data_IF_653680838917
#
_entry.id   IF_653680838917
#
_cell.length_a   1.000
_cell.length_b   1.000
_cell.length_c   1.000
_cell.angle_alpha   90.00
_cell.angle_beta   90.00
_cell.angle_gamma   90.00
#
_symmetry.space_group_name_H-M   'P 1'
#
loop_
_entity.id
_entity.type
_entity.pdbx_description
1 polymer ?
#
# COMPACT_ATOMS: atom_id res chain seq x y z
N UNK A 1 -24.46 -18.69 -56.43
CA UNK A 1 -23.82 -17.66 -56.51
C UNK A 1 -24.45 -16.29 -55.31
N UNK A 2 -25.50 -16.20 -55.22
CA UNK A 2 -25.57 -15.09 -54.41
C UNK A 2 -25.89 -15.07 -52.92
N UNK A 3 -25.71 -16.55 -52.02
CA UNK A 3 -25.53 -16.85 -51.06
C UNK A 3 -24.36 -16.66 -50.32
N UNK A 4 -23.30 -17.05 -50.90
CA UNK A 4 -21.52 -16.91 -50.86
C UNK A 4 -21.51 -15.16 -50.90
N UNK A 5 -21.84 -14.06 -51.96
CA UNK A 5 -21.87 -13.03 -51.93
C UNK A 5 -21.96 -12.52 -50.63
N UNK A 6 -23.43 -12.85 -50.21
CA UNK A 6 -23.96 -12.21 -48.40
C UNK A 6 -23.13 -12.83 -47.56
N UNK A 7 -22.81 -13.78 -47.48
CA UNK A 7 -21.47 -14.35 -46.65
C UNK A 7 -20.45 -13.67 -46.41
N UNK A 8 -20.07 -13.41 -47.70
CA UNK A 8 -18.33 -12.53 -47.25
C UNK A 8 -18.39 -10.93 -46.82
N UNK A 9 -19.58 -10.20 -47.57
CA UNK A 9 -20.34 -9.01 -47.28
C UNK A 9 -20.54 -9.47 -45.58
N UNK A 10 -21.13 -9.93 -45.27
CA UNK A 10 -21.51 -10.33 -43.42
C UNK A 10 -20.31 -10.37 -42.89
N UNK A 11 -19.14 -11.03 -43.52
CA UNK A 11 -17.71 -11.19 -42.67
C UNK A 11 -17.02 -9.87 -42.71
N UNK A 12 -16.76 -9.47 -43.72
CA UNK A 12 -16.19 -7.94 -44.03
C UNK A 12 -16.90 -6.83 -42.92
N UNK A 13 -18.01 -7.01 -43.11
CA UNK A 13 -18.81 -5.53 -41.66
C UNK A 13 -18.92 -6.53 -40.70
N UNK A 14 -18.46 -7.60 -39.99
CA UNK A 14 -18.34 -7.84 -38.91
C UNK A 14 -16.95 -7.62 -38.38
N UNK A 15 -15.51 -7.43 -39.55
CA UNK A 15 -14.33 -7.58 -39.25
C UNK A 15 -13.92 -6.33 -39.24
N UNK A 16 -14.69 -4.80 -40.17
CA UNK A 16 -14.89 -3.77 -40.29
C UNK A 16 -15.39 -3.50 -38.49
N UNK A 17 -16.29 -3.78 -37.91
CA UNK A 17 -17.14 -3.14 -36.81
C UNK A 17 -16.26 -3.87 -35.33
N UNK A 18 -15.44 -5.11 -35.40
CA UNK A 18 -14.93 -5.34 -34.56
C UNK A 18 -13.42 -4.38 -34.76
N UNK A 19 -12.73 -4.24 -35.79
CA UNK A 19 -11.53 -3.41 -35.88
C UNK A 19 -11.80 -1.95 -35.39
N UNK A 20 -13.24 -1.13 -35.38
CA UNK A 20 -13.80 0.07 -34.82
C UNK A 20 -13.70 -0.24 -33.58
N UNK A 21 -13.96 -1.29 -33.10
CA UNK A 21 -14.35 -1.41 -31.57
C UNK A 21 -13.03 -1.72 -31.12
N UNK A 22 -11.94 -2.00 -31.73
CA UNK A 22 -11.01 -2.62 -30.59
C UNK A 22 -10.34 -1.26 -30.93
N UNK A 23 -10.06 -0.38 -31.94
CA UNK A 23 -9.56 0.74 -32.31
C UNK A 23 -10.29 1.92 -31.52
N UNK A 24 -11.51 1.78 -30.73
CA UNK A 24 -12.17 2.85 -29.48
C UNK A 24 -11.79 2.08 -28.13
N UNK A 25 -11.61 1.19 -28.15
CA UNK A 25 -11.24 0.73 -27.14
C UNK A 25 -9.39 1.10 -26.29
N UNK A 26 -8.76 0.64 -27.81
CA UNK A 26 -6.98 0.94 -27.34
C UNK A 26 -6.81 2.02 -27.00
N UNK A 27 -6.84 2.88 -27.04
CA UNK A 27 -6.70 3.93 -26.04
C UNK A 27 -6.35 4.11 -24.61
N UNK A 28 -8.09 3.22 -24.07
CA UNK A 28 -8.70 3.00 -22.93
C UNK A 28 -7.18 1.85 -22.22
N UNK A 29 -7.75 0.59 -22.91
CA UNK A 29 -7.25 -0.17 -22.70
C UNK A 29 -5.74 -0.12 -22.15
N UNK A 30 -5.27 0.36 -23.28
CA UNK A 30 -3.47 0.70 -23.33
C UNK A 30 -3.27 1.90 -22.29
N UNK A 31 -3.75 2.76 -21.86
CA UNK A 31 -3.76 3.67 -20.95
C UNK A 31 -3.83 3.22 -19.46
N UNK A 32 -4.75 2.01 -19.12
CA UNK A 32 -5.12 1.41 -18.12
C UNK A 32 -4.30 0.76 -18.04
N UNK A 33 -3.74 0.03 -18.64
CA UNK A 33 -1.99 -0.90 -18.85
C UNK A 33 -1.24 -0.06 -18.55
N UNK A 34 -0.69 1.23 -19.19
CA UNK A 34 0.59 1.86 -18.55
C UNK A 34 -0.02 2.57 -17.40
N UNK A 35 -0.81 3.08 -16.65
CA UNK A 35 -1.32 3.13 -15.36
C UNK A 35 -1.07 1.78 -14.36
N UNK A 36 -1.45 0.87 -14.82
CA UNK A 36 -1.61 -0.24 -13.85
C UNK A 36 -0.19 -0.96 -13.94
N UNK A 37 1.05 -0.63 -15.20
CA UNK A 37 1.97 -1.10 -15.12
C UNK A 37 3.15 0.18 -13.93
N UNK A 38 2.83 1.36 -14.18
CA UNK A 38 3.73 2.36 -13.02
C UNK A 38 3.03 2.38 -12.06
N UNK A 39 1.92 2.00 -11.56
CA UNK A 39 1.22 1.62 -10.22
C UNK A 39 2.16 0.92 -9.59
N UNK A 40 2.22 -0.78 -10.57
CA UNK A 40 3.06 -2.16 -9.91
C UNK A 40 4.58 -1.47 -9.36
N UNK A 41 5.23 -1.01 -10.69
CA UNK A 41 6.67 -0.70 -10.18
C UNK A 41 6.43 0.24 -8.63
N UNK A 42 5.66 1.17 -8.75
CA UNK A 42 5.67 1.99 -7.34
C UNK A 42 5.79 1.57 -6.58
N UNK A 43 4.53 0.21 -6.64
CA UNK A 43 4.68 -0.41 -5.55
C UNK A 43 5.52 -1.51 -5.04
N UNK A 44 6.41 -1.95 -6.08
CA UNK A 44 7.70 -2.82 -5.69
C UNK A 44 8.63 -2.12 -5.67
N UNK A 45 8.81 -1.12 -5.80
CA UNK A 45 9.84 -0.58 -4.96
C UNK A 45 9.49 0.02 -3.75
N UNK A 46 8.24 0.63 -3.69
CA UNK A 46 7.98 1.26 -2.11
C UNK A 46 8.32 -0.27 -1.31
N UNK A 47 7.50 -1.30 -1.58
CA UNK A 47 7.67 -2.49 -1.31
C UNK A 47 9.31 -2.84 -0.20
N UNK A 48 10.35 -2.92 -1.72
CA UNK A 48 11.60 -3.37 -1.45
C UNK A 48 12.15 -2.19 -0.58
N UNK A 49 12.14 -0.72 -0.36
CA UNK A 49 12.14 0.09 0.50
C UNK A 49 12.26 -0.11 1.78
N UNK A 50 10.98 -0.32 2.10
CA UNK A 50 10.18 -0.99 3.31
C UNK A 50 10.72 -1.98 4.04
N UNK A 51 11.62 -3.24 3.03
CA UNK A 51 12.30 -4.23 3.44
C UNK A 51 13.74 -3.99 4.00
N UNK A 52 13.99 -2.82 3.55
CA UNK A 52 15.70 -2.67 3.12
C UNK A 52 16.06 -1.32 4.35
N UNK A 53 15.24 -0.21 4.56
CA UNK A 53 15.07 0.87 5.02
C UNK A 53 15.11 0.91 6.37
N UNK A 54 15.94 1.29 7.26
CA UNK A 54 15.68 1.62 8.57
C UNK A 54 15.33 2.93 9.10
N UNK A 55 13.98 3.04 9.94
CA UNK A 55 13.83 4.59 10.66
C UNK A 55 14.46 5.03 11.15
N UNK A 56 14.92 6.96 10.69
CA UNK A 56 15.87 7.38 11.24
C UNK A 56 16.00 7.26 12.77
N UNK A 57 17.16 7.38 13.03
CA UNK A 57 17.41 7.01 14.46
C UNK A 57 17.82 8.20 15.07
N UNK A 58 18.43 8.08 16.25
CA UNK A 58 18.70 9.57 16.73
C UNK A 58 20.38 9.07 17.11
N UNK A 59 20.76 10.45 16.62
CA UNK A 59 22.21 10.85 16.36
C UNK A 59 23.42 11.61 18.02
N UNK A 60 24.31 10.56 18.30
CA UNK A 60 25.01 11.10 19.51
C UNK A 60 25.97 11.75 19.16
N UNK A 61 26.32 12.98 19.70
CA UNK A 61 27.26 13.70 19.50
C UNK A 61 28.24 13.09 20.95
N UNK A 62 29.64 13.02 20.42
CA UNK A 62 30.35 12.39 21.58
C UNK A 62 31.56 13.33 21.45
N UNK A 63 32.19 13.36 22.79
CA UNK A 63 33.44 13.72 23.12
C UNK A 63 34.91 13.46 22.20
N UNK A 64 35.86 13.46 22.64
CA UNK A 64 37.24 12.96 21.81
C UNK A 64 37.43 11.49 23.11
N UNK A 65 36.59 11.37 23.82
CA UNK A 65 36.99 10.00 24.36
C UNK A 65 35.40 8.67 24.35
N UNK A 66 34.63 9.43 23.57
CA UNK A 66 33.41 8.76 23.38
C UNK A 66 32.25 8.73 24.69
N UNK A 67 32.04 9.65 25.35
CA UNK A 67 31.75 10.36 26.09
C UNK A 67 30.35 10.88 25.58
N UNK A 68 28.90 10.46 25.81
CA UNK A 68 28.30 11.52 25.07
C UNK A 68 27.74 12.89 25.63
N UNK A 69 27.62 13.69 24.60
CA UNK A 69 27.82 15.20 25.17
C UNK A 69 26.28 15.53 24.48
N UNK A 70 25.41 15.19 23.51
CA UNK A 70 24.42 15.36 23.22
C UNK A 70 23.43 14.52 22.39
N UNK A 71 22.22 14.27 22.57
CA UNK A 71 21.42 13.43 20.86
C UNK A 71 21.25 14.33 20.77
N UNK A 72 20.81 14.42 19.49
CA UNK A 72 19.57 15.07 18.03
C UNK A 72 18.69 14.14 18.17
N UNK A 73 17.81 14.32 17.87
CA UNK A 73 16.42 13.36 17.22
C UNK A 73 15.47 13.81 16.69
N UNK A 74 14.40 13.70 15.60
CA UNK A 74 13.31 14.00 15.53
C UNK A 74 12.48 13.34 16.04
N UNK A 75 12.57 11.66 16.20
CA UNK A 75 11.33 10.92 17.12
C UNK A 75 12.32 10.26 17.87
N UNK A 76 12.90 10.22 19.10
CA UNK A 76 13.77 9.37 20.27
C UNK A 76 13.29 7.81 20.10
N UNK A 77 13.91 6.85 19.04
CA UNK A 77 13.71 5.68 18.41
C UNK A 77 14.81 4.91 19.11
N UNK A 78 14.59 3.91 20.52
CA UNK A 78 15.75 3.01 20.22
C UNK A 78 15.30 1.74 19.95
N UNK A 79 15.90 0.91 18.79
CA UNK A 79 15.73 0.01 17.76
C UNK A 79 15.65 -1.09 19.19
N UNK A 80 14.43 -2.01 19.20
CA UNK A 80 14.09 -3.24 20.08
C UNK A 80 14.44 -4.56 19.07
N UNK A 81 15.07 -5.56 19.14
CA UNK A 81 14.87 -6.55 18.27
C UNK A 81 13.47 -7.38 19.04
N UNK A 82 12.91 -8.56 17.93
CA UNK A 82 11.95 -8.74 18.42
C UNK A 82 11.73 -10.22 19.60
N UNK A 83 13.09 -10.56 19.88
CA UNK A 83 13.27 -11.29 21.15
C UNK A 83 13.60 -10.11 22.36
N UNK A 84 13.56 -9.16 22.27
CA UNK A 84 13.68 -8.02 23.46
C UNK A 84 11.92 -7.84 23.29
N UNK A 85 11.05 -8.09 22.84
CA UNK A 85 9.59 -7.65 23.12
C UNK A 85 8.56 -8.91 23.50
N UNK A 86 8.10 -8.43 24.49
CA UNK A 86 7.42 -9.78 25.59
C UNK A 86 6.26 -10.48 25.04
N UNK A 87 6.00 -11.70 24.35
CA UNK A 87 5.07 -12.24 24.07
C UNK A 87 3.83 -12.24 24.69
N UNK A 88 3.26 -11.66 25.44
CA UNK A 88 2.01 -10.94 26.30
C UNK A 88 1.91 -9.41 25.56
N UNK A 89 2.72 -8.31 25.18
CA UNK A 89 2.86 -7.52 24.47
C UNK A 89 1.91 -7.51 22.95
N UNK A 90 3.13 -8.68 22.35
CA UNK A 90 2.97 -9.27 20.75
C UNK A 90 1.73 -9.32 20.75
N UNK A 91 0.94 -10.69 21.62
CA UNK A 91 -0.03 -11.23 21.57
C UNK A 91 -1.20 -9.50 22.36
N UNK A 92 -1.13 -9.04 22.69
CA UNK A 92 -1.85 -8.14 23.14
C UNK A 92 -1.75 -6.93 21.70
N UNK A 93 -1.39 -6.71 20.77
CA UNK A 93 -1.53 -5.86 19.79
C UNK A 93 -2.23 -6.54 18.83
N UNK A 94 -1.93 -8.01 18.34
CA UNK A 94 -2.26 -8.96 17.62
C UNK A 94 -3.61 -9.20 18.32
N UNK A 95 -4.35 -9.17 19.06
CA UNK A 95 -5.64 -9.42 19.92
C UNK A 95 -6.40 -8.29 19.71
N UNK A 96 -6.39 -6.67 19.70
CA UNK A 96 -6.72 -5.76 19.57
C UNK A 96 -6.72 -5.13 17.84
N UNK A 97 -5.63 -5.13 17.51
CA UNK A 97 -5.74 -4.51 15.72
C UNK A 97 -5.49 -5.75 15.06
N UNK A 98 -5.46 -6.99 14.85
CA UNK A 98 -5.44 -7.85 13.71
C UNK A 98 -5.57 -9.47 14.27
N UNK A 99 -7.11 -9.55 14.69
CA UNK A 99 -7.08 -11.01 15.43
C UNK A 99 -6.30 -12.16 14.82
N UNK A 100 -6.44 -11.98 13.32
CA UNK A 100 -6.21 -12.92 12.26
C UNK A 100 -4.78 -12.65 11.22
N UNK A 101 -3.72 -12.07 12.21
CA UNK A 101 -3.02 -11.80 11.78
C UNK A 101 -2.13 -13.09 10.96
N UNK A 102 -2.36 -13.99 11.91
CA UNK A 102 -1.66 -15.44 11.16
C UNK A 102 -2.25 -16.18 10.47
N UNK A 103 -3.33 -15.76 9.96
CA UNK A 103 -4.45 -16.11 8.93
C UNK A 103 -4.78 -15.58 7.72
N UNK A 104 -3.84 -14.57 7.25
CA UNK A 104 -4.03 -14.01 5.87
C UNK A 104 -2.66 -13.18 5.61
N UNK A 105 -2.65 -12.67 4.20
CA UNK A 105 -1.47 -12.64 3.97
C UNK A 105 -1.59 -10.94 3.49
N UNK A 106 -1.26 -10.38 4.40
CA UNK A 106 -1.26 -8.64 4.72
C UNK A 106 -2.34 -7.79 4.30
N UNK A 107 -3.64 -8.94 3.87
CA UNK A 107 -5.00 -8.15 4.31
C UNK A 107 -5.84 -9.04 4.60
N UNK A 108 -6.67 -8.60 5.45
CA UNK A 108 -8.11 -9.62 5.97
C UNK A 108 -8.81 -9.17 5.22
N UNK A 109 -9.52 -9.94 4.32
CA UNK A 109 -10.45 -9.93 3.22
C UNK A 109 -11.87 -10.30 4.13
N UNK A 110 -11.87 -10.98 4.84
CA UNK A 110 -13.02 -11.58 5.93
C UNK A 110 -13.42 -10.67 6.74
N UNK A 111 -12.44 -9.79 7.28
CA UNK A 111 -12.20 -8.76 8.05
C UNK A 111 -12.69 -7.56 7.20
N UNK A 112 -12.49 -7.14 6.65
CA UNK A 112 -12.85 -5.69 5.54
C UNK A 112 -14.16 -6.00 5.08
N UNK A 113 -14.41 -7.28 4.59
CA UNK A 113 -15.95 -7.13 4.47
C UNK A 113 -17.34 -7.28 5.56
N UNK A 114 -16.38 -7.87 6.76
CA UNK A 114 -17.52 -7.74 7.98
C UNK A 114 -17.56 -6.19 8.36
N UNK A 115 -16.55 -5.88 8.48
CA UNK A 115 -16.23 -4.24 8.87
C UNK A 115 -17.10 -3.32 7.82
N UNK A 116 -16.88 -3.19 6.73
CA UNK A 116 -17.51 -2.70 5.49
C UNK A 116 -19.50 -3.45 5.65
N UNK A 117 -20.11 -4.42 5.97
CA UNK A 117 -21.54 -4.40 6.58
C UNK A 117 -21.93 -3.56 7.87
N UNK A 118 -20.86 -4.03 8.64
CA UNK A 118 -21.13 -3.51 10.17
C UNK A 118 -21.37 -1.88 9.76
N UNK A 119 -20.44 -1.06 9.44
CA UNK A 119 -20.22 0.10 9.44
C UNK A 119 -21.21 0.85 8.27
N UNK A 120 -22.08 -0.26 7.12
CA UNK A 120 -23.13 0.31 6.54
C UNK A 120 -24.81 0.24 7.44
N UNK A 121 -24.38 -0.54 8.82
CA UNK A 121 -25.51 -1.00 9.16
C UNK A 121 -25.98 -0.24 10.65
N UNK A 122 -25.11 0.71 10.57
CA UNK A 122 -25.51 1.88 12.06
C UNK A 122 -24.37 1.36 13.17
N UNK A 123 -23.85 0.17 13.22
CA UNK A 123 -23.01 -0.47 14.28
C UNK A 123 -21.69 0.71 14.81
N UNK A 124 -21.38 0.39 15.91
CA UNK A 124 -19.63 0.62 15.95
C UNK A 124 -18.51 0.96 14.62
N UNK A 125 -18.24 1.72 14.60
CA UNK A 125 -17.09 2.12 12.94
C UNK A 125 -15.85 1.17 13.74
N UNK A 126 -15.84 -0.50 12.98
CA UNK A 126 -15.14 -1.13 12.76
C UNK A 126 -13.55 -1.03 12.05
N UNK A 127 -12.66 -0.90 12.61
CA UNK A 127 -11.44 -0.88 12.21
C UNK A 127 -10.98 -1.89 10.96
N UNK A 128 -10.66 -2.28 9.69
CA UNK A 128 -10.80 -3.45 8.87
C UNK A 128 -9.38 -3.04 8.21
N UNK A 129 -8.04 -2.47 8.96
CA UNK A 129 -6.50 -2.30 8.28
C UNK A 129 -6.09 -3.42 9.15
N UNK A 130 -5.57 -4.34 8.56
CA UNK A 130 -4.46 -5.32 9.04
C UNK A 130 -2.91 -4.28 9.52
N UNK A 131 -2.33 -4.78 10.72
CA UNK A 131 -1.28 -4.77 11.33
C UNK A 131 0.02 -3.97 10.17
N UNK A 132 -0.30 -4.81 8.83
CA UNK A 132 1.03 -4.72 7.73
C UNK A 132 0.40 -3.61 7.33
N UNK A 133 -0.98 -3.38 6.85
CA UNK A 133 -1.58 -2.08 6.29
C UNK A 133 -1.40 -1.00 7.04
N UNK A 134 -0.92 -0.98 8.28
CA UNK A 134 -0.76 0.19 9.46
C UNK A 134 0.99 0.25 9.43
N UNK A 135 1.65 -1.00 9.16
CA UNK A 135 3.13 -0.64 9.26
C UNK A 135 3.04 0.69 7.84
N UNK A 136 2.92 -0.20 6.81
CA UNK A 136 2.98 0.55 5.32
C UNK A 136 3.26 2.16 5.58
N UNK A 137 1.23 2.02 6.19
CA UNK A 137 1.22 3.50 6.75
C UNK A 137 1.97 4.44 7.25
N UNK A 138 2.61 3.97 8.41
CA UNK A 138 3.57 4.65 9.76
C UNK A 138 4.75 4.97 8.74
N UNK A 139 5.13 3.42 7.84
CA UNK A 139 6.72 3.77 7.82
C UNK A 139 6.60 5.00 6.47
N UNK A 140 5.60 5.00 5.70
CA UNK A 140 5.58 6.30 4.49
C UNK A 140 5.56 7.64 5.17
N UNK A 141 4.82 7.44 6.26
CA UNK A 141 4.93 8.98 7.44
C UNK A 141 6.01 9.08 7.82
N UNK A 142 6.56 8.20 8.68
CA UNK A 142 7.65 8.67 9.53
C UNK A 142 9.14 8.17 8.98
N UNK A 143 8.87 7.77 8.22
CA UNK A 143 10.41 7.33 7.39
C UNK A 143 10.74 7.55 6.19
N UNK A 144 9.85 7.94 4.73
CA UNK A 144 9.82 8.42 3.50
C UNK A 144 9.52 10.07 3.37
N UNK A 145 8.47 10.12 4.65
CA UNK A 145 8.27 11.33 4.38
C UNK A 145 8.53 11.84 5.60
N UNK A 146 9.47 12.45 6.80
CA UNK A 146 9.74 12.36 7.79
C UNK A 146 10.00 13.93 7.94
N UNK A 147 10.34 14.35 6.93
CA UNK A 147 11.30 15.88 6.80
C UNK A 147 9.82 17.56 6.29
N UNK A 148 9.22 18.05 7.28
CA UNK A 148 8.34 18.53 7.32
C UNK A 148 8.61 20.16 6.80
N UNK A 149 10.12 20.24 6.48
CA UNK A 149 10.72 21.47 5.95
C UNK A 149 10.38 20.79 4.30
N UNK A 150 11.03 19.79 3.59
CA UNK A 150 10.79 19.79 2.53
C UNK A 150 9.22 19.70 1.83
N UNK A 151 8.71 20.44 0.70
CA UNK A 151 7.14 20.62 0.24
C UNK A 151 7.25 19.05 -0.23
N UNK A 152 8.31 18.30 -1.20
CA UNK A 152 7.90 17.02 -1.76
C UNK A 152 7.22 16.11 -0.22
N UNK A 153 8.45 15.82 0.84
CA UNK A 153 7.96 15.17 1.80
C UNK A 153 6.26 15.39 2.24
N UNK A 154 5.79 16.84 2.57
CA UNK A 154 5.17 17.38 3.13
C UNK A 154 3.69 17.11 2.61
N UNK A 155 3.80 17.17 0.63
CA UNK A 155 3.00 16.77 -0.19
C UNK A 155 2.64 14.93 -0.02
N UNK A 156 3.70 14.23 0.29
CA UNK A 156 3.57 13.05 0.49
C UNK A 156 3.50 12.33 1.68
N UNK A 157 3.53 13.19 2.77
CA UNK A 157 2.83 12.65 4.07
C UNK A 157 1.04 13.31 3.97
N UNK A 158 0.46 14.52 3.60
CA UNK A 158 -0.50 14.51 3.56
C UNK A 158 -1.27 13.17 2.46
N UNK A 159 -1.16 12.81 1.48
CA UNK A 159 -1.34 11.88 0.42
C UNK A 159 -1.48 10.54 0.96
N UNK A 160 -0.13 10.54 2.16
CA UNK A 160 -0.26 9.15 2.94
C UNK A 160 -1.22 9.43 4.33
N UNK A 161 -1.79 10.36 4.87
CA UNK A 161 -3.10 11.15 5.90
C UNK A 161 -4.23 10.69 5.02
N UNK A 162 -4.62 10.91 3.75
CA UNK A 162 -5.82 11.26 2.79
C UNK A 162 -6.63 10.23 3.05
N UNK A 163 -7.46 10.45 3.65
CA UNK A 163 -8.67 8.87 3.63
C UNK A 163 -9.29 8.78 2.41
N UNK A 164 -8.75 8.17 1.07
CA UNK A 164 -9.14 7.78 -0.02
C UNK A 164 -8.84 6.23 -0.05
N UNK A 165 -10.00 5.73 -1.09
CA UNK A 165 -10.08 4.32 -1.69
C UNK A 165 -8.25 3.90 -2.26
N UNK A 166 -8.06 4.76 -3.17
CA UNK A 166 -6.94 5.05 -4.05
C UNK A 166 -5.78 4.39 -2.86
N UNK A 167 -5.59 5.62 -2.20
CA UNK A 167 -4.82 4.98 -0.50
C UNK A 167 -4.09 3.76 0.02
N UNK A 168 -6.05 3.31 0.49
CA UNK A 168 -6.28 1.99 0.86
C UNK A 168 -5.84 0.90 0.17
N UNK A 169 -6.00 0.79 -1.31
CA UNK A 169 -5.47 0.30 -2.48
C UNK A 169 -4.24 -0.10 -2.57
N UNK A 170 -3.32 1.43 -2.76
CA UNK A 170 -1.95 1.04 -2.32
C UNK A 170 -1.49 0.32 -1.16
N UNK A 171 -1.72 0.92 -0.15
CA UNK A 171 -1.70 0.21 1.19
C UNK A 171 -1.75 -1.39 1.52
N UNK A 172 -2.71 -2.02 0.72
CA UNK A 172 -3.12 -3.43 0.79
C UNK A 172 -2.37 -3.86 -0.39
N UNK A 173 -1.90 -3.79 -1.40
CA UNK A 173 -0.79 -3.95 -2.40
C UNK A 173 0.86 -3.92 -1.86
N UNK A 174 0.57 -3.27 -1.11
CA UNK A 174 2.20 -3.27 -0.54
C UNK A 174 2.37 -4.22 0.69
N UNK A 175 1.32 -4.51 1.20
CA UNK A 175 1.41 -5.27 2.66
C UNK A 175 1.45 -6.81 1.82
N UNK A 176 0.53 -6.95 0.57
CA UNK A 176 0.30 -8.30 0.13
C UNK A 176 2.27 -8.66 -0.24
N UNK A 177 2.48 -7.14 -0.48
CA UNK A 177 4.13 -8.23 -1.26
C UNK A 177 5.21 -8.21 -0.29
N UNK A 178 4.75 -7.62 0.87
CA UNK A 178 5.36 -7.34 2.26
C UNK A 178 5.56 -9.11 2.67
N UNK A 179 4.47 -9.66 2.49
CA UNK A 179 4.05 -11.05 3.38
C UNK A 179 3.90 -11.86 2.49
N UNK A 180 4.84 -11.58 0.95
CA UNK A 180 4.93 -12.88 -0.13
C UNK A 180 6.07 -13.30 -0.08
#
# INVERSE_FOLDING_TARGET
MRRTDGILKLLGLCLLAGVLVAGLLFPVVGGAGLLSNQASATVENTSTELANEAPPLVTTITDRDGRPIATLYNQYRIPTGPDEISDAMKWAIISVEDRRFYEHNGVDWKGTVRAAISNTSGGQTQGASTLTQQYVKNYLINVVYWNDNDPKHRIGRQKAQEQSIARKLKEARIAINLES
#
